data_IF_898808002228
#
_entry.id   IF_898808002228
#
_cell.length_a   1.000
_cell.length_b   1.000
_cell.length_c   1.000
_cell.angle_alpha   90.00
_cell.angle_beta   90.00
_cell.angle_gamma   90.00
#
_symmetry.space_group_name_H-M   'P 1'
#
loop_
_entity.id
_entity.type
_entity.pdbx_description
1 polymer ?
#
# COMPACT_ATOMS: atom_id res chain seq x y z
N UNK A 1 14.18 8.96 2.22
CA UNK A 1 12.80 8.65 2.77
C UNK A 1 11.91 7.80 2.00
N UNK A 2 11.59 7.00 1.94
CA UNK A 2 10.64 6.04 0.93
C UNK A 2 8.98 6.88 0.66
N UNK A 3 8.83 6.48 -0.42
CA UNK A 3 7.87 6.95 -0.86
C UNK A 3 6.54 6.05 -1.00
N UNK A 4 5.45 5.75 -0.45
CA UNK A 4 4.37 5.05 -0.68
C UNK A 4 3.09 5.51 -1.05
N UNK A 5 2.69 4.65 -0.97
CA UNK A 5 1.02 5.90 -1.70
C UNK A 5 -0.23 5.30 -0.70
N UNK A 6 -1.01 6.43 -0.07
CA UNK A 6 -1.52 5.80 0.87
C UNK A 6 -3.10 5.61 0.75
N UNK A 7 -3.57 4.78 1.21
CA UNK A 7 -5.31 3.46 1.28
C UNK A 7 -6.23 4.15 2.09
N UNK A 8 -7.31 4.28 2.11
CA UNK A 8 -8.55 4.41 3.02
C UNK A 8 -8.77 2.76 3.42
N UNK A 9 -9.56 2.49 4.45
CA UNK A 9 -9.45 1.17 4.76
C UNK A 9 -10.18 0.53 4.02
N UNK A 10 -11.44 0.77 3.23
CA UNK A 10 -12.14 0.13 2.57
C UNK A 10 -11.40 0.01 0.69
N UNK A 11 -10.29 0.58 0.59
CA UNK A 11 -9.55 0.30 -0.29
C UNK A 11 -8.54 -0.74 -0.10
N UNK A 12 -7.98 -0.72 1.02
CA UNK A 12 -6.81 -1.53 1.60
C UNK A 12 -8.00 -2.98 1.50
N UNK A 13 -9.14 -2.77 2.00
CA UNK A 13 -9.83 -4.28 2.10
C UNK A 13 -10.35 -4.78 0.40
N UNK A 14 -10.60 -3.97 -0.14
CA UNK A 14 -10.74 -4.39 -1.82
C UNK A 14 -9.79 -4.63 -2.29
N UNK A 15 -8.15 -4.02 -2.03
CA UNK A 15 -7.14 -4.69 -2.42
C UNK A 15 -6.47 -5.84 -2.21
N UNK A 16 -6.77 -6.47 -0.51
CA UNK A 16 -5.96 -7.30 -0.27
C UNK A 16 -6.23 -8.82 -1.14
N UNK A 17 -7.59 -8.87 -1.58
CA UNK A 17 -7.98 -9.97 -2.52
C UNK A 17 -7.00 -9.76 -4.31
N UNK A 18 -7.10 -8.52 -4.68
CA UNK A 18 -6.90 -8.15 -5.69
C UNK A 18 -5.36 -8.74 -6.28
N UNK A 19 -5.03 -9.05 -7.47
CA UNK A 19 -3.55 -9.04 -8.36
C UNK A 19 -3.13 -8.17 -8.88
N UNK A 20 -2.58 -7.84 -8.27
CA UNK A 20 -1.08 -6.56 -9.14
C UNK A 20 -0.56 -6.97 -10.12
N UNK A 21 -0.30 -8.46 -10.36
CA UNK A 21 0.40 -9.03 -11.08
C UNK A 21 0.09 -10.19 -11.39
N UNK A 22 -0.04 -11.15 -12.26
CA UNK A 22 -0.72 -12.33 -12.58
C UNK A 22 0.26 -13.15 -11.01
N UNK A 23 -0.74 -13.86 -9.81
CA UNK A 23 0.02 -15.09 -9.15
C UNK A 23 0.42 -13.98 -7.94
N UNK A 24 0.37 -12.43 -8.05
CA UNK A 24 1.15 -11.96 -7.15
C UNK A 24 -0.22 -10.75 -6.54
N UNK A 25 -0.74 -10.98 -5.12
CA UNK A 25 -1.49 -10.12 -4.74
C UNK A 25 -1.14 -8.58 -4.11
N UNK A 26 -1.74 -7.57 -4.05
CA UNK A 26 -1.31 -6.35 -3.25
C UNK A 26 -1.39 -6.84 -1.66
N UNK A 27 -0.57 -6.40 -1.20
CA UNK A 27 -0.13 -6.11 0.47
C UNK A 27 -0.47 -4.83 1.24
N UNK A 28 -1.22 -4.39 0.78
CA UNK A 28 -1.67 -3.82 1.68
C UNK A 28 -1.31 -3.96 3.54
N UNK A 29 -0.26 -2.58 3.44
CA UNK A 29 0.05 -3.09 5.17
C UNK A 29 -0.32 -1.72 6.34
N UNK A 30 0.06 -1.29 7.04
CA UNK A 30 -0.20 -0.39 8.24
C UNK A 30 1.22 0.22 8.12
N UNK A 31 1.03 1.24 8.37
CA UNK A 31 2.26 1.91 8.85
C UNK A 31 2.26 2.57 10.13
N UNK A 32 3.30 2.89 11.04
CA UNK A 32 3.21 3.48 12.37
C UNK A 32 2.36 4.60 13.26
N UNK A 33 1.81 4.91 12.04
CA UNK A 33 0.47 5.85 11.71
C UNK A 33 -0.68 5.70 12.23
N UNK A 34 -0.89 3.99 11.82
CA UNK A 34 -2.15 3.01 11.06
C UNK A 34 -2.62 3.67 9.78
N UNK A 35 -1.82 4.16 9.37
CA UNK A 35 -2.27 4.38 8.02
C UNK A 35 -1.84 2.73 7.09
N UNK A 36 -3.36 2.85 6.02
CA UNK A 36 -2.92 1.92 5.00
C UNK A 36 -2.19 2.20 3.92
N UNK A 37 -1.18 1.62 3.50
CA UNK A 37 -0.09 1.72 2.41
C UNK A 37 0.14 0.84 1.56
N UNK A 38 0.32 0.81 0.37
CA UNK A 38 1.19 0.06 -0.59
C UNK A 38 2.02 0.54 -1.26
N UNK A 39 3.09 -0.40 -1.94
CA UNK A 39 4.89 0.34 -2.45
C UNK A 39 4.43 1.06 -4.00
N UNK A 40 5.40 1.69 -4.24
CA UNK A 40 5.42 2.48 -5.52
C UNK A 40 5.12 1.59 -6.72
N UNK A 41 6.23 -0.01 -6.11
CA UNK A 41 5.94 -1.03 -7.53
C UNK A 41 4.52 -1.42 -7.70
N UNK A 42 3.61 -2.04 -6.38
CA UNK A 42 2.72 -2.27 -6.47
C UNK A 42 1.65 -0.91 -7.28
N UNK A 43 1.97 0.13 -7.01
CA UNK A 43 0.72 1.35 -7.99
C UNK A 43 1.54 1.01 -9.52
N UNK A 44 2.54 1.11 -10.03
CA UNK A 44 3.19 1.27 -11.25
C UNK A 44 2.86 -0.25 -11.87
N UNK A 45 3.30 -1.25 -10.95
CA UNK A 45 2.60 -2.50 -11.69
C UNK A 45 1.58 -3.07 -12.08
N UNK A 46 0.38 -2.28 -11.56
CA UNK A 46 -0.98 -2.46 -11.16
C UNK A 46 -1.44 -1.66 -12.85
N UNK A 47 -2.64 -2.69 -13.55
CA UNK A 47 -3.76 -1.76 -14.34
C UNK A 47 -4.92 -1.29 -13.82
N UNK A 48 -4.75 -0.82 -12.21
CA UNK A 48 -6.03 -0.41 -11.84
C UNK A 48 -5.67 1.08 -11.93
N UNK A 49 -6.69 2.11 -12.50
CA UNK A 49 -6.36 2.94 -12.76
C UNK A 49 -6.70 4.39 -11.58
N UNK A 50 -7.69 4.09 -10.52
CA UNK A 50 -7.94 4.96 -9.79
C UNK A 50 -6.61 4.47 -8.08
N UNK A 51 -5.63 3.11 -8.56
CA UNK A 51 -4.21 2.52 -8.12
C UNK A 51 -3.34 3.88 -8.26
N UNK A 52 -3.40 4.02 -9.25
CA UNK A 52 -2.58 5.35 -9.64
C UNK A 52 -2.68 6.55 -8.85
N UNK A 53 -3.83 6.98 -9.10
CA UNK A 53 -4.26 8.52 -8.39
C UNK A 53 -4.43 8.59 -6.86
N UNK A 54 -4.09 7.60 -6.09
CA UNK A 54 -3.43 7.76 -4.65
C UNK A 54 -2.76 8.28 -4.06
N UNK A 55 -2.91 8.96 -3.07
CA UNK A 55 -1.92 9.85 -2.32
C UNK A 55 -0.12 10.01 -2.34
N UNK A 56 0.74 10.14 -2.42
CA UNK A 56 1.80 9.60 -2.47
C UNK A 56 1.94 9.98 -1.05
N UNK A 57 2.76 9.62 0.27
CA UNK A 57 3.05 10.15 1.40
C UNK A 57 4.66 9.75 1.82
N UNK A 58 5.00 10.11 2.96
CA UNK A 58 5.93 9.27 3.62
C UNK A 58 5.98 8.12 4.46
N UNK A 59 6.97 6.95 3.90
CA UNK A 59 6.44 5.76 4.84
C UNK A 59 7.28 6.12 6.08
N UNK A 60 6.58 5.24 7.28
CA UNK A 60 7.22 5.53 8.48
C UNK A 60 6.76 4.45 8.95
N UNK A 61 7.52 3.37 9.20
CA UNK A 61 7.27 1.91 9.27
C UNK A 61 7.07 1.64 10.89
N UNK A 62 6.29 0.79 11.02
CA UNK A 62 6.21 0.09 12.48
C UNK A 62 7.74 0.19 13.00
N UNK A 63 7.75 0.63 13.48
CA UNK A 63 9.28 0.49 15.29
C UNK A 63 9.00 -0.38 16.05
N UNK A 64 9.01 -1.80 15.28
CA UNK A 64 9.33 -3.16 16.55
C UNK A 64 10.32 -2.58 17.55
N UNK A 65 8.81 -2.00 18.41
CA UNK A 65 9.91 -1.70 20.08
C UNK A 65 9.50 -3.20 20.40
N UNK A 66 10.63 -4.18 20.17
CA UNK A 66 10.62 -5.47 20.56
C UNK A 66 12.37 -4.89 21.18
N UNK A 67 12.17 -4.88 22.65
CA UNK A 67 13.54 -4.33 23.57
C UNK A 67 14.74 -5.08 23.45
#
# INVERSE_FOLDING_TARGET
>A
MNTVYQLTPTQAEALRSTEVTPGNLFNPIQDQQDRWIISKEEVEQCNIPWVKTLPPIIYEPKTDSSL
#
